data_IF_730501705652
#
_entry.id   IF_730501705652
#
_cell.length_a   1.000
_cell.length_b   1.000
_cell.length_c   1.000
_cell.angle_alpha   90.00
_cell.angle_beta   90.00
_cell.angle_gamma   90.00
#
_symmetry.space_group_name_H-M   'P 1'
#
loop_
_entity.id
_entity.type
_entity.pdbx_description
1 polymer ?
#
# COMPACT_ATOMS: atom_id res chain seq x y z
N UNK A 1 9.47 8.20 3.60
CA UNK A 1 8.08 8.21 4.41
C UNK A 1 7.41 8.68 5.41
N UNK A 2 8.49 8.62 6.13
CA UNK A 2 8.07 9.34 8.21
C UNK A 2 8.62 11.19 7.66
N UNK A 3 9.12 11.28 6.93
CA UNK A 3 9.06 12.96 6.15
C UNK A 3 8.04 13.26 5.57
N UNK A 4 7.47 12.94 4.78
CA UNK A 4 6.43 12.88 3.83
C UNK A 4 5.13 12.83 4.71
N UNK A 5 5.33 11.80 6.00
CA UNK A 5 3.93 11.96 6.95
C UNK A 5 3.93 13.04 7.52
N UNK A 6 5.07 13.72 8.35
CA UNK A 6 5.15 15.58 8.74
C UNK A 6 4.68 15.82 8.11
N UNK A 7 4.81 16.52 6.90
CA UNK A 7 4.75 17.51 6.17
C UNK A 7 3.53 17.24 5.17
N UNK A 8 2.59 16.38 5.38
CA UNK A 8 1.63 16.22 4.54
C UNK A 8 1.84 15.59 2.92
N UNK A 9 2.64 15.09 2.70
CA UNK A 9 2.74 14.90 1.19
C UNK A 9 2.40 13.68 0.69
N UNK A 10 1.43 13.54 -0.16
CA UNK A 10 1.06 11.96 -0.65
C UNK A 10 2.26 11.57 -1.48
N UNK A 11 2.65 10.32 -0.92
CA UNK A 11 3.63 9.55 -1.56
C UNK A 11 3.06 8.10 -1.36
N UNK A 12 2.97 7.25 -2.46
CA UNK A 12 2.75 6.02 -2.55
C UNK A 12 4.20 4.92 -2.48
N UNK A 13 4.83 4.73 -1.43
CA UNK A 13 5.59 3.42 -1.53
C UNK A 13 5.41 1.96 -1.63
N UNK A 14 5.76 1.56 -2.99
CA UNK A 14 5.32 0.22 -3.60
C UNK A 14 6.92 -0.65 -3.58
N UNK A 15 6.44 -1.56 -2.38
CA UNK A 15 7.74 -2.57 -2.30
C UNK A 15 7.32 -3.78 -2.84
N UNK A 16 8.22 -4.24 -3.55
CA UNK A 16 8.25 -6.07 -4.28
C UNK A 16 8.70 -6.80 -2.98
N UNK A 17 8.07 -7.97 -2.74
CA UNK A 17 7.73 -8.74 -1.87
C UNK A 17 8.28 -10.03 -2.45
N UNK A 18 8.59 -11.20 -1.21
CA UNK A 18 9.03 -12.62 -1.82
C UNK A 18 7.46 -13.38 -2.02
N UNK A 19 7.94 -14.30 -3.05
CA UNK A 19 6.90 -14.97 -3.59
C UNK A 19 5.73 -15.41 -2.28
N UNK A 20 4.36 -15.42 -2.89
CA UNK A 20 3.24 -15.75 -1.79
C UNK A 20 3.69 -17.05 -0.97
N UNK A 21 4.26 -18.30 -1.78
CA UNK A 21 4.50 -19.35 -1.28
C UNK A 21 5.73 -19.53 -0.45
N UNK A 22 6.66 -18.88 -0.78
CA UNK A 22 7.75 -18.84 0.47
C UNK A 22 7.36 -17.93 1.50
N UNK A 23 6.70 -16.77 1.43
CA UNK A 23 6.17 -16.37 3.05
C UNK A 23 5.24 -17.31 3.61
N UNK A 24 4.01 -17.41 2.98
CA UNK A 24 3.51 -18.90 3.43
C UNK A 24 3.76 -19.96 4.31
N UNK A 25 5.25 -20.38 3.84
CA UNK A 25 6.11 -21.63 4.64
C UNK A 25 7.23 -21.29 5.32
N UNK A 26 6.98 -20.04 5.77
CA UNK A 26 8.02 -19.56 6.69
C UNK A 26 9.60 -19.55 5.97
N UNK A 27 10.24 -19.30 5.15
CA UNK A 27 10.98 -19.77 4.57
C UNK A 27 12.11 -18.47 5.12
N UNK A 28 13.94 -19.32 5.13
CA UNK A 28 14.77 -18.80 5.55
C UNK A 28 15.16 -18.13 4.11
N UNK A 29 15.13 -17.18 4.52
CA UNK A 29 15.39 -15.95 2.89
C UNK A 29 16.30 -14.38 3.07
N UNK A 30 17.17 -14.37 1.93
CA UNK A 30 17.91 -13.15 2.41
C UNK A 30 16.59 -11.87 1.94
N UNK A 31 17.30 -10.93 2.46
CA UNK A 31 15.53 -9.73 2.80
C UNK A 31 14.93 -10.35 3.96
N UNK A 32 15.07 -11.02 4.92
CA UNK A 32 14.09 -11.07 5.44
C UNK A 32 14.86 -10.80 6.80
N UNK A 33 14.14 -10.73 8.70
CA UNK A 33 14.59 -11.56 9.58
C UNK A 33 15.15 -12.46 10.13
N UNK A 34 14.85 -13.96 9.07
CA UNK A 34 15.22 -15.09 9.23
C UNK A 34 14.68 -15.49 10.64
N UNK A 35 13.37 -14.95 10.73
CA UNK A 35 12.93 -15.24 12.00
C UNK A 35 11.27 -15.91 11.53
N UNK A 36 11.08 -16.06 9.95
CA UNK A 36 10.26 -16.55 9.09
C UNK A 36 8.42 -15.60 9.32
N UNK A 37 8.94 -14.39 9.81
CA UNK A 37 8.24 -13.55 9.70
C UNK A 37 8.48 -12.32 8.62
N UNK A 38 7.33 -12.31 7.29
CA UNK A 38 7.86 -11.74 6.30
C UNK A 38 7.36 -10.60 6.31
N UNK A 39 5.58 -10.14 7.72
CA UNK A 39 5.35 -9.10 7.57
C UNK A 39 6.18 -7.91 8.39
N UNK A 40 7.24 -8.23 9.24
CA UNK A 40 8.26 -7.26 10.05
C UNK A 40 7.90 -5.62 9.19
N UNK A 41 8.93 -5.88 7.63
CA UNK A 41 9.13 -4.24 7.32
C UNK A 41 7.81 -3.92 7.25
N UNK A 42 6.96 -4.44 6.95
CA UNK A 42 5.64 -3.95 6.19
C UNK A 42 4.85 -3.18 7.59
N UNK A 43 4.69 -4.44 8.67
CA UNK A 43 4.42 -3.54 10.14
C UNK A 43 5.26 -1.82 10.22
N UNK A 44 6.37 -1.91 10.14
CA UNK A 44 7.10 -1.00 10.79
C UNK A 44 6.81 0.16 9.63
N UNK A 45 6.14 0.06 8.60
CA UNK A 45 6.02 1.12 8.07
C UNK A 45 4.17 1.99 8.43
N UNK A 46 3.58 1.21 9.10
CA UNK A 46 1.93 1.03 9.51
C UNK A 46 2.07 2.80 10.60
N UNK A 47 3.48 2.53 11.48
CA UNK A 47 3.10 4.16 12.25
C UNK A 47 3.63 5.13 11.42
N UNK A 48 3.80 5.32 9.91
CA UNK A 48 4.45 6.81 9.16
C UNK A 48 3.34 6.71 7.79
N UNK A 49 2.25 5.86 7.97
CA UNK A 49 2.08 5.63 6.60
C UNK A 49 0.12 5.83 7.04
N UNK A 50 -0.74 6.78 6.58
CA UNK A 50 -2.19 6.65 6.68
C UNK A 50 -3.03 5.31 6.11
N UNK A 51 -2.52 4.68 4.85
CA UNK A 51 -2.83 3.82 4.44
C UNK A 51 -1.50 2.32 3.86
N UNK A 52 -2.14 0.89 4.85
CA UNK A 52 -1.44 0.05 4.14
C UNK A 52 -2.03 -1.25 3.77
N UNK A 53 -0.79 -1.89 2.87
CA UNK A 53 -1.51 -3.25 2.39
C UNK A 53 -0.56 -4.31 1.77
N UNK A 54 -0.92 -5.43 2.10
CA UNK A 54 -0.02 -6.05 1.29
C UNK A 54 -1.04 -7.24 0.62
N UNK A 55 -0.61 -6.90 -0.97
CA UNK A 55 -1.83 -7.50 -1.78
C UNK A 55 -1.84 -9.03 -2.18
N UNK A 56 -2.82 -9.81 -2.29
CA UNK A 56 -3.17 -10.77 -2.68
C UNK A 56 -4.04 -10.84 -3.99
N UNK A 57 -3.88 -11.93 -4.72
CA UNK A 57 -4.66 -12.50 -5.39
C UNK A 57 -6.33 -11.30 -5.69
N UNK A 58 -7.33 -11.70 -4.35
CA UNK A 58 -8.58 -11.49 -4.07
C UNK A 58 -8.46 -9.88 -3.67
N UNK A 59 -7.32 -9.31 -3.33
CA UNK A 59 -7.70 -7.85 -2.72
C UNK A 59 -7.69 -6.79 -3.38
N UNK A 60 -6.49 -7.57 -4.70
CA UNK A 60 -5.68 -5.99 -5.07
C UNK A 60 -6.62 -5.11 -5.77
N UNK A 61 -7.44 -5.23 -6.54
CA UNK A 61 -8.44 -4.13 -7.04
C UNK A 61 -8.89 -2.99 -5.69
N UNK A 62 -9.68 -3.53 -4.62
CA UNK A 62 -10.37 -2.87 -3.40
C UNK A 62 -9.12 -2.44 -2.87
N UNK A 63 -8.06 -3.11 -2.49
CA UNK A 63 -6.70 -2.04 -1.74
C UNK A 63 -6.08 -1.21 -2.59
N UNK A 64 -5.77 -1.56 -4.04
CA UNK A 64 -5.40 -0.58 -4.64
C UNK A 64 -6.07 1.05 -4.15
N UNK A 65 -7.36 0.77 -4.35
CA UNK A 65 -8.12 2.01 -4.65
C UNK A 65 -8.20 2.49 -3.60
N UNK A 66 -8.46 1.95 -2.48
CA UNK A 66 -8.94 2.38 -0.65
C UNK A 66 -7.34 3.00 -0.37
N UNK A 67 -6.35 2.55 -0.79
CA UNK A 67 -4.64 3.21 -0.43
C UNK A 67 -4.30 4.42 -1.37
N UNK A 68 -4.48 4.26 -2.61
CA UNK A 68 -4.78 5.27 -3.32
C UNK A 68 -5.61 6.76 -2.92
N UNK A 69 -6.58 6.94 -2.44
CA UNK A 69 -7.51 7.62 -1.64
C UNK A 69 -7.91 8.03 -1.10
N UNK A 70 -7.06 7.13 -0.30
CA UNK A 70 -6.51 7.69 1.45
C UNK A 70 -5.20 8.48 1.70
N UNK A 71 -4.25 8.11 0.46
CA UNK A 71 -2.84 8.99 0.49
C UNK A 71 -3.38 10.15 -0.06
N UNK A 72 -3.85 10.19 -1.28
CA UNK A 72 -4.13 11.86 -1.80
C UNK A 72 -5.35 12.51 -0.94
N UNK A 73 -6.59 12.05 0.07
CA UNK A 73 -7.36 12.85 0.50
C UNK A 73 -7.24 12.77 1.71
N UNK A 74 -6.01 12.58 2.65
CA UNK A 74 -5.28 12.72 3.71
C UNK A 74 -4.12 13.80 3.57
N UNK A 75 -3.62 13.78 2.29
CA UNK A 75 -2.30 14.11 2.34
C UNK A 75 -1.09 13.48 2.49
N UNK A 76 -1.41 12.00 2.84
CA UNK A 76 -0.10 11.30 3.84
C UNK A 76 0.32 10.12 2.81
N UNK A 77 1.69 9.72 3.28
CA UNK A 77 1.79 8.77 2.27
C UNK A 77 1.09 7.54 3.14
N UNK A 78 1.43 6.41 1.89
CA UNK A 78 0.59 4.91 1.67
C UNK A 78 1.55 3.91 1.51
N UNK A 79 1.83 2.40 1.80
CA UNK A 79 2.26 1.48 1.46
C UNK A 79 1.42 0.08 0.82
N UNK A 80 2.28 0.23 0.09
CA UNK A 80 1.49 -1.19 -0.64
C UNK A 80 2.78 -2.14 -0.91
N UNK A 81 2.48 -3.78 -0.51
CA UNK A 81 3.18 -4.53 -0.59
C UNK A 81 3.05 -5.23 -1.82
N UNK A 82 3.77 -6.06 -3.07
CA UNK A 82 3.51 -6.59 -4.12
C UNK A 82 3.88 -7.97 -3.87
N UNK A 83 3.86 -8.90 -3.92
CA UNK A 83 4.35 -10.50 -4.05
C UNK A 83 4.57 -11.01 -5.35
N UNK A 84 6.11 -10.73 -5.62
CA UNK A 84 6.59 -10.82 -7.02
C UNK A 84 5.52 -11.48 -7.71
N UNK A 85 5.49 -13.07 -7.35
CA UNK A 85 4.37 -13.43 -7.93
C UNK A 85 3.27 -13.28 -8.59
N UNK A 86 3.16 -11.72 -7.86
CA UNK A 86 1.70 -11.11 -8.07
C UNK A 86 1.90 -10.71 -9.38
N UNK A 87 2.97 -9.58 -9.39
CA UNK A 87 2.97 -8.64 -10.69
C UNK A 87 2.59 -9.33 -12.03
N UNK A 88 2.32 -10.23 -12.35
CA UNK A 88 2.18 -10.85 -13.65
C UNK A 88 0.54 -11.45 -13.52
N UNK A 89 -0.05 -11.89 -12.87
CA UNK A 89 -1.19 -12.15 -12.72
C UNK A 89 -1.97 -11.24 -13.20
N UNK A 90 -2.59 -11.45 -14.11
CA UNK A 90 -3.77 -10.80 -14.72
C UNK A 90 -5.39 -11.18 -14.03
N UNK A 91 -5.84 -9.84 -13.74
CA UNK A 91 -7.33 -10.09 -13.15
C UNK A 91 -8.23 -9.85 -13.91
N UNK A 92 -9.38 -9.94 -13.93
CA UNK A 92 -10.81 -9.49 -14.65
C UNK A 92 -11.21 -8.65 -13.84
N UNK A 93 -11.13 -6.95 -14.61
CA UNK A 93 -11.63 -6.14 -14.27
C UNK A 93 -12.99 -5.69 -14.89
N UNK A 94 -13.60 -5.43 -14.13
CA UNK A 94 -15.02 -4.93 -14.87
C UNK A 94 -14.76 -3.13 -15.38
N UNK A 95 -14.55 -2.87 -16.59
CA UNK A 95 -14.97 -1.50 -16.82
C UNK A 95 -15.59 -0.39 -16.05
N UNK A 96 -17.04 -0.96 -15.99
CA UNK A 96 -17.85 -0.28 -15.03
C UNK A 96 -17.75 0.10 -13.50
N UNK A 97 -16.94 -1.18 -13.07
CA UNK A 97 -16.65 -1.07 -11.54
C UNK A 97 -15.35 -0.08 -11.16
N UNK A 98 -14.86 0.60 -11.93
CA UNK A 98 -13.29 1.04 -11.83
C UNK A 98 -13.95 2.67 -12.00
N UNK A 99 -13.93 3.14 -10.47
CA UNK A 99 -14.35 4.84 -10.61
C UNK A 99 -12.99 5.51 -10.46
N UNK A 100 -12.90 6.86 -11.78
CA UNK A 100 -11.67 7.33 -11.66
C UNK A 100 -10.92 7.71 -10.33
N UNK A 101 -10.32 7.78 -10.07
CA UNK A 101 -9.22 8.73 -8.69
C UNK A 101 -10.06 10.06 -8.82
N UNK A 102 -10.44 10.43 -7.36
CA UNK A 102 -10.91 11.67 -7.46
C UNK A 102 -9.80 12.89 -6.80
N UNK A 103 -9.43 13.44 -7.96
CA UNK A 103 -8.16 14.26 -7.26
C UNK A 103 -8.49 15.86 -7.40
N UNK A 104 -9.39 15.78 -6.91
CA UNK A 104 -10.30 17.00 -6.36
C UNK A 104 -9.87 16.82 -4.75
N UNK A 105 -9.03 18.02 -4.18
CA UNK A 105 -8.36 18.01 -2.99
C UNK A 105 -9.58 19.02 -2.37
N UNK A 106 -10.19 18.07 -1.28
CA UNK A 106 -11.01 18.84 -0.12
C UNK A 106 -10.68 20.41 0.27
N UNK A 107 -11.34 21.28 -0.22
CA UNK A 107 -10.41 22.87 -0.17
C UNK A 107 -10.35 23.07 2.01
N UNK A 108 -9.44 23.36 1.87
CA UNK A 108 -8.80 23.88 2.81
C UNK A 108 -10.28 24.76 3.81
N UNK A 109 -10.34 24.08 5.23
CA UNK A 109 -11.29 24.60 5.93
C UNK A 109 -10.83 26.02 6.20
N UNK A 110 -12.00 26.81 5.80
CA UNK A 110 -11.83 28.64 6.09
C UNK A 110 -11.75 29.06 7.36
N UNK A 111 -11.77 28.36 8.42
CA UNK A 111 -11.77 28.07 9.69
C UNK A 111 -10.85 28.26 10.67
N UNK A 112 -9.76 28.69 9.97
CA UNK A 112 -8.45 28.39 10.67
C UNK A 112 -7.31 29.68 10.90
N UNK A 113 -8.08 31.02 11.94
CA UNK A 113 -7.27 31.99 12.22
C UNK A 113 -7.13 31.94 13.66
#
# INVERSE_FOLDING_TARGET
IAGSYAEMVSVVHIVGTLPTASQASGAILHHTLGNGDFLVFANMYKEVTIAHTNLTKTNAIEEIDRVLNECLNKSRPAYIGLAVDLSDHEINVDPLSIEPLKRSLVRNPRDVH
#
